data_IF_226092803829
#
_entry.id   IF_226092803829
#
_cell.length_a   1.000
_cell.length_b   1.000
_cell.length_c   1.000
_cell.angle_alpha   90.00
_cell.angle_beta   90.00
_cell.angle_gamma   90.00
#
_symmetry.space_group_name_H-M   'P 1'
#
loop_
_entity.id
_entity.type
_entity.pdbx_description
1 polymer ?
#
# COMPACT_ATOMS: atom_id res chain seq x y z
N UNK A 1 -10.08 -12.48 14.17
CA UNK A 1 -8.98 -12.82 14.24
C UNK A 1 -7.83 -12.62 14.17
N UNK A 2 -6.76 -12.58 14.99
CA UNK A 2 -5.73 -12.01 15.24
C UNK A 2 -4.69 -12.42 13.74
N UNK A 3 -3.70 -12.21 13.06
CA UNK A 3 -2.58 -12.42 12.36
C UNK A 3 -1.24 -12.43 13.28
N UNK A 4 -0.22 -13.21 13.01
CA UNK A 4 1.37 -13.14 13.33
C UNK A 4 2.21 -13.39 12.35
N UNK A 5 2.92 -12.30 11.95
CA UNK A 5 3.65 -12.54 11.86
C UNK A 5 5.35 -13.54 12.50
N UNK A 6 6.01 -14.20 11.98
CA UNK A 6 7.35 -15.16 12.93
C UNK A 6 8.29 -14.93 11.66
N UNK A 7 9.91 -14.48 12.15
CA UNK A 7 10.89 -13.85 11.55
C UNK A 7 12.05 -14.72 12.17
N UNK A 8 12.46 -15.47 11.94
CA UNK A 8 13.55 -16.71 12.25
C UNK A 8 15.13 -15.63 11.92
N UNK A 9 15.92 -15.65 12.71
CA UNK A 9 17.41 -15.23 12.50
C UNK A 9 18.39 -16.05 13.00
N UNK A 10 19.21 -16.70 12.25
CA UNK A 10 20.45 -17.22 11.93
C UNK A 10 21.13 -16.62 13.22
N UNK A 11 21.27 -15.97 13.46
CA UNK A 11 22.14 -15.24 14.82
C UNK A 11 21.55 -14.58 15.57
N UNK A 12 22.48 -14.19 16.75
CA UNK A 12 21.62 -13.63 18.15
C UNK A 12 20.77 -12.32 17.96
N UNK A 13 19.95 -11.81 17.92
CA UNK A 13 19.37 -10.49 18.25
C UNK A 13 19.41 -9.82 19.63
N UNK A 14 19.73 -8.46 20.35
CA UNK A 14 19.13 -8.13 21.53
C UNK A 14 17.78 -8.08 21.53
N UNK A 15 17.70 -8.84 22.91
CA UNK A 15 16.10 -9.01 22.97
C UNK A 15 15.30 -7.95 23.03
N UNK A 16 16.10 -6.88 24.15
CA UNK A 16 15.63 -5.34 24.70
C UNK A 16 14.99 -4.17 23.54
N UNK A 17 15.87 -4.64 22.27
CA UNK A 17 15.49 -3.96 21.33
C UNK A 17 14.22 -4.98 19.83
N UNK A 18 14.12 -6.31 20.60
CA UNK A 18 12.94 -6.60 19.91
C UNK A 18 11.75 -6.42 20.59
N UNK A 19 11.77 -5.86 22.02
CA UNK A 19 10.75 -5.06 22.20
C UNK A 19 10.78 -4.04 22.27
N UNK A 20 11.43 -3.42 21.49
CA UNK A 20 11.28 -1.88 21.21
C UNK A 20 10.30 -1.21 20.39
N UNK A 21 9.23 -0.31 21.01
CA UNK A 21 8.07 -0.11 20.13
C UNK A 21 7.93 0.53 18.73
N UNK A 22 9.12 1.50 18.47
CA UNK A 22 9.80 1.72 17.05
C UNK A 22 10.11 0.43 16.25
N UNK A 23 11.06 -0.34 16.70
CA UNK A 23 11.27 -1.61 15.95
C UNK A 23 9.98 -1.99 15.65
N UNK A 24 9.06 -2.73 16.27
CA UNK A 24 7.91 -3.38 16.35
C UNK A 24 7.22 -2.76 15.27
N UNK A 25 7.45 -1.50 15.21
CA UNK A 25 6.43 -0.59 14.65
C UNK A 25 6.93 -0.37 12.85
N UNK A 26 8.01 -0.07 13.25
CA UNK A 26 8.88 -0.26 11.48
C UNK A 26 8.74 -1.77 11.13
N UNK A 27 9.04 -2.88 11.86
CA UNK A 27 8.93 -4.22 11.21
C UNK A 27 7.31 -4.48 10.95
N UNK A 28 6.38 -3.84 11.43
CA UNK A 28 5.02 -4.09 11.06
C UNK A 28 4.54 -2.93 9.53
N UNK A 29 5.51 -1.94 9.68
CA UNK A 29 4.76 -1.09 8.57
C UNK A 29 6.03 -1.85 7.07
N UNK A 30 6.85 -2.57 7.32
CA UNK A 30 7.50 -2.94 6.46
C UNK A 30 6.74 -4.23 6.24
N UNK A 31 6.20 -5.57 6.77
CA UNK A 31 5.49 -6.29 6.20
C UNK A 31 4.20 -5.95 5.75
N UNK A 32 3.50 -4.99 5.79
CA UNK A 32 2.34 -4.11 4.99
C UNK A 32 2.66 -3.61 3.55
N UNK A 33 3.99 -2.67 3.58
CA UNK A 33 4.24 -2.05 2.33
C UNK A 33 4.51 -3.33 1.40
N UNK A 34 4.83 -4.57 1.98
CA UNK A 34 5.34 -5.66 0.94
C UNK A 34 4.15 -6.37 0.56
N UNK A 35 3.14 -6.53 1.31
CA UNK A 35 2.18 -7.10 1.26
C UNK A 35 0.95 -6.53 -0.34
N UNK A 36 1.45 -4.97 0.27
CA UNK A 36 0.93 -3.97 -0.79
C UNK A 36 1.45 -3.95 -2.61
N UNK A 37 2.88 -4.44 -2.22
CA UNK A 37 3.51 -3.66 -3.28
C UNK A 37 3.14 -5.15 -4.47
N UNK A 38 3.42 -6.62 -3.31
CA UNK A 38 2.56 -7.70 -4.03
C UNK A 38 1.10 -8.11 -4.35
N UNK A 39 0.60 -6.85 -3.83
CA UNK A 39 -0.95 -6.99 -4.82
C UNK A 39 -1.49 -7.53 -3.80
N UNK A 40 -0.93 -8.34 -2.36
CA UNK A 40 -1.88 -9.11 -1.57
C UNK A 40 -2.90 -8.27 -0.44
N UNK A 41 -2.71 -6.79 -0.93
CA UNK A 41 -3.30 -6.72 0.13
C UNK A 41 -3.80 -4.83 -0.64
N UNK A 42 -4.90 -4.63 -0.84
CA UNK A 42 -5.00 -3.08 -1.40
C UNK A 42 -4.62 -1.76 -0.41
N UNK A 43 -4.83 -0.41 -1.00
CA UNK A 43 -3.67 0.73 -0.81
C UNK A 43 -4.91 1.18 0.50
N UNK A 44 -6.52 0.62 0.55
CA UNK A 44 -7.52 1.28 1.69
C UNK A 44 -6.86 0.27 2.53
N UNK A 45 -6.47 -1.18 2.55
CA UNK A 45 -6.33 -2.06 3.62
C UNK A 45 -5.17 -1.40 4.25
N UNK A 46 -4.13 -1.58 3.23
CA UNK A 46 -2.59 -0.79 4.16
C UNK A 46 -3.14 0.20 5.12
N UNK A 47 -3.43 1.45 4.50
CA UNK A 47 -3.98 2.21 5.40
C UNK A 47 -5.07 2.36 6.69
N UNK A 48 -5.95 0.98 6.66
CA UNK A 48 -6.73 1.04 7.56
C UNK A 48 -5.75 0.28 8.73
N UNK A 49 -4.58 -0.75 8.46
CA UNK A 49 -4.32 -1.70 9.15
C UNK A 49 -3.24 -0.78 9.89
N UNK A 50 -2.27 0.09 8.95
CA UNK A 50 -1.55 1.08 9.48
C UNK A 50 -1.87 2.33 10.40
N UNK A 51 -3.00 2.54 10.68
CA UNK A 51 -3.88 3.26 10.79
C UNK A 51 -3.18 4.74 10.33
N UNK A 52 -3.28 5.06 9.04
CA UNK A 52 -2.90 6.44 8.54
C UNK A 52 -4.07 6.73 7.49
N UNK A 53 -3.97 8.12 7.38
CA UNK A 53 -4.85 8.25 6.02
C UNK A 53 -4.03 8.15 4.77
N UNK A 54 -4.72 8.93 3.30
CA UNK A 54 -4.25 8.34 2.27
C UNK A 54 -3.12 9.10 1.78
N UNK A 55 -2.95 10.03 2.28
CA UNK A 55 -1.67 10.85 1.76
C UNK A 55 -0.30 10.43 2.76
N UNK A 56 -0.57 9.94 3.79
CA UNK A 56 0.26 9.30 4.59
C UNK A 56 0.53 8.20 4.06
N UNK A 57 -0.19 7.31 3.54
CA UNK A 57 0.01 5.65 2.77
C UNK A 57 1.07 6.31 1.25
N UNK A 58 0.90 7.10 0.54
CA UNK A 58 1.10 7.69 -0.59
C UNK A 58 2.75 8.36 -0.24
N UNK A 59 3.09 8.73 0.77
CA UNK A 59 4.20 8.88 0.94
C UNK A 59 4.82 7.87 1.50
N UNK A 60 4.62 7.06 1.99
CA UNK A 60 5.16 5.69 2.61
C UNK A 60 5.46 4.99 0.84
N UNK A 61 4.13 4.96 0.43
CA UNK A 61 4.87 4.47 -1.08
C UNK A 61 5.50 5.02 -1.80
N UNK A 62 5.76 5.87 -1.68
CA UNK A 62 6.93 6.98 -2.70
C UNK A 62 8.12 6.66 -2.07
N UNK A 63 8.07 6.53 -0.62
CA UNK A 63 9.52 6.52 -0.04
C UNK A 63 10.02 5.29 -0.55
N UNK A 64 9.03 3.87 -0.73
CA UNK A 64 9.56 2.74 -0.88
C UNK A 64 9.15 1.98 -2.33
N UNK A 65 9.67 3.26 -2.95
CA UNK A 65 9.43 2.66 -4.67
C UNK A 65 7.92 1.66 -5.26
N UNK A 66 7.23 2.07 -4.33
CA UNK A 66 5.67 0.94 -4.46
C UNK A 66 4.88 1.69 -5.63
N UNK A 67 4.66 1.55 -6.88
CA UNK A 67 3.57 2.28 -7.58
C UNK A 67 2.13 2.37 -7.46
N UNK A 68 1.47 3.16 -7.46
CA UNK A 68 -0.08 3.12 -6.89
C UNK A 68 -0.94 2.69 -7.99
N UNK A 69 -0.45 2.42 -9.16
CA UNK A 69 -1.37 2.15 -10.11
C UNK A 69 -0.14 1.38 -10.88
N UNK A 70 -0.85 -0.24 -10.87
CA UNK A 70 -0.17 -1.14 -11.95
C UNK A 70 -0.59 -1.03 -13.56
N UNK A 71 0.74 -0.28 -14.10
CA UNK A 71 0.61 0.38 -15.69
C UNK A 71 2.00 0.36 -15.76
N UNK A 72 1.70 -1.03 -16.98
CA UNK A 72 2.61 -0.68 -18.21
C UNK A 72 3.01 0.49 -18.80
N UNK A 73 4.53 1.10 -19.27
CA UNK A 73 4.49 2.29 -19.89
C UNK A 73 3.89 3.04 -20.76
N UNK A 74 3.26 1.56 -21.83
CA UNK A 74 2.25 2.28 -23.42
C UNK A 74 0.99 2.14 -22.54
N UNK A 75 0.40 1.34 -21.14
CA UNK A 75 -0.87 1.77 -20.77
C UNK A 75 -0.76 2.85 -20.37
N UNK A 76 0.28 3.46 -19.50
CA UNK A 76 0.33 4.64 -18.81
C UNK A 76 0.54 5.97 -19.86
N UNK A 77 0.66 5.78 -20.83
CA UNK A 77 1.35 6.91 -22.06
C UNK A 77 -0.43 6.72 -22.72
N UNK A 78 -0.88 5.57 -22.94
CA UNK A 78 -2.20 5.71 -23.72
C UNK A 78 -3.35 6.15 -22.16
N UNK A 79 -3.31 6.03 -21.28
CA UNK A 79 -3.89 6.66 -20.14
C UNK A 79 -3.52 8.25 -19.79
N UNK A 80 -2.71 8.53 -20.29
CA UNK A 80 -2.19 10.61 -20.65
C UNK A 80 -2.40 11.06 -21.58
N UNK A 81 -3.04 10.23 -22.81
CA UNK A 81 -3.17 10.76 -24.27
C UNK A 81 -4.91 10.68 -24.55
N UNK A 82 -5.44 10.02 -22.99
CA UNK A 82 -6.69 9.67 -23.38
C UNK A 82 -7.57 11.30 -23.28
N UNK A 83 -8.72 12.02 -23.58
CA UNK A 83 -8.92 13.04 -23.25
C UNK A 83 -10.04 13.05 -22.29
N UNK A 84 -9.82 13.78 -21.94
CA UNK A 84 -10.50 13.91 -20.21
C UNK A 84 -11.94 13.97 -20.93
N UNK A 85 -12.81 12.85 -21.53
CA UNK A 85 -13.77 13.27 -21.69
C UNK A 85 -15.15 12.72 -20.65
N UNK A 86 -15.60 13.26 -19.97
CA UNK A 86 -16.99 13.14 -19.17
C UNK A 86 -17.70 11.68 -19.19
N UNK A 87 -17.19 10.79 -19.00
CA UNK A 87 -17.83 9.41 -19.02
C UNK A 87 -19.28 9.46 -17.80
N UNK A 88 -20.06 10.46 -17.90
CA UNK A 88 -21.17 10.60 -17.03
C UNK A 88 -22.20 10.87 -17.70
N UNK A 89 -22.46 9.88 -18.46
CA UNK A 89 -24.07 10.03 -19.15
C UNK A 89 -25.02 9.44 -18.02
N UNK A 90 -25.11 9.74 -17.30
CA UNK A 90 -26.77 9.62 -16.23
C UNK A 90 -27.36 9.88 -17.83
N UNK A 91 -28.00 8.48 -17.93
CA UNK A 91 -29.02 7.94 -18.84
C UNK A 91 -29.92 8.53 -17.54
N UNK A 92 -30.71 9.72 -18.20
CA UNK A 92 -32.21 9.78 -17.36
C UNK A 92 -33.03 9.37 -18.51
N UNK A 93 -33.29 8.11 -18.04
CA UNK A 93 -34.60 7.59 -18.74
C UNK A 93 -35.96 7.46 -17.36
N UNK A 94 -36.00 9.14 -17.87
CA UNK A 94 -37.23 9.40 -16.74
C UNK A 94 -38.82 9.65 -18.34
N UNK A 95 -39.16 8.52 -18.32
CA UNK A 95 -40.47 8.94 -19.29
C UNK A 95 -42.09 7.67 -18.67
#
# INVERSE_FOLDING_TARGET
>A
MSSQVVLEFSVDLPEEGLQDPEVLQKGRTAVILELLRKGSISQGRAAEVLAIDRYSLFDLMKKNEIPAIELTDEELKQELYRPLGREGSINDDSR
#
